data_IF_792832875191
#
_entry.id   IF_792832875191
#
_cell.length_a   1.000
_cell.length_b   1.000
_cell.length_c   1.000
_cell.angle_alpha   90.00
_cell.angle_beta   90.00
_cell.angle_gamma   90.00
#
_symmetry.space_group_name_H-M   'P 1'
#
loop_
_entity.id
_entity.type
_entity.pdbx_description
1 polymer ?
#
# COMPACT_ATOMS: atom_id res chain seq x y z
N UNK A 1 -29.75 -3.18 -46.64
CA UNK A 1 -30.66 -2.16 -45.88
C UNK A 1 -29.44 -2.71 -44.62
N UNK A 2 -28.31 -1.87 -43.80
CA UNK A 2 -27.84 -1.85 -42.73
C UNK A 2 -28.32 -1.67 -41.54
N UNK A 3 -28.92 -2.81 -40.61
CA UNK A 3 -29.21 -2.36 -39.16
C UNK A 3 -28.69 -1.32 -38.60
N UNK A 4 -28.82 -0.18 -38.11
CA UNK A 4 -27.80 0.95 -37.37
C UNK A 4 -27.76 0.16 -36.05
N UNK A 5 -26.11 -0.10 -35.51
CA UNK A 5 -25.58 -0.20 -34.55
C UNK A 5 -26.04 -0.32 -33.13
N UNK A 6 -26.83 0.97 -32.88
CA UNK A 6 -27.68 1.50 -31.59
C UNK A 6 -28.66 0.90 -31.23
N UNK A 7 -29.47 -0.15 -32.95
CA UNK A 7 -30.71 -0.60 -32.03
C UNK A 7 -30.33 -1.70 -31.94
N UNK A 8 -29.18 -2.55 -32.64
CA UNK A 8 -28.87 -3.98 -32.57
C UNK A 8 -28.15 -4.41 -30.79
N UNK A 9 -28.07 -3.09 -30.17
CA UNK A 9 -27.58 -3.05 -28.84
C UNK A 9 -28.76 -3.22 -27.69
N UNK A 10 -29.27 -2.49 -28.50
CA UNK A 10 -30.82 -2.08 -27.66
C UNK A 10 -31.80 -3.20 -27.54
N UNK A 11 -31.96 -4.19 -28.81
CA UNK A 11 -32.49 -5.00 -28.86
C UNK A 11 -31.88 -6.34 -27.99
N UNK A 12 -30.36 -6.46 -28.39
CA UNK A 12 -29.50 -7.53 -27.36
C UNK A 12 -29.72 -6.92 -25.59
N UNK A 13 -29.59 -5.88 -25.49
CA UNK A 13 -30.07 -5.67 -23.75
C UNK A 13 -31.70 -5.88 -23.18
N UNK A 14 -32.35 -5.73 -24.28
CA UNK A 14 -33.90 -6.00 -24.06
C UNK A 14 -33.95 -7.61 -23.97
N UNK A 15 -33.88 -8.59 -24.48
CA UNK A 15 -33.33 -9.64 -24.71
C UNK A 15 -32.54 -10.17 -23.41
N UNK A 16 -31.45 -9.98 -23.39
CA UNK A 16 -30.86 -10.47 -22.76
C UNK A 16 -31.52 -9.95 -20.71
N UNK A 17 -31.87 -9.03 -20.58
CA UNK A 17 -32.43 -8.36 -19.47
C UNK A 17 -33.91 -8.82 -19.38
N UNK A 18 -34.76 -9.20 -20.44
CA UNK A 18 -35.98 -9.85 -20.48
C UNK A 18 -35.84 -11.53 -19.76
N UNK A 19 -35.16 -11.94 -20.15
CA UNK A 19 -34.55 -13.31 -19.91
C UNK A 19 -34.50 -13.34 -18.10
N UNK A 20 -33.76 -13.08 -17.99
CA UNK A 20 -32.86 -13.04 -16.99
C UNK A 20 -33.87 -12.41 -15.70
N UNK A 21 -34.40 -11.32 -16.07
CA UNK A 21 -35.85 -10.67 -15.30
C UNK A 21 -36.66 -11.88 -15.19
N UNK A 22 -37.30 -12.53 -16.07
CA UNK A 22 -38.15 -13.51 -16.08
C UNK A 22 -37.92 -14.70 -15.50
N UNK A 23 -36.19 -15.21 -15.56
CA UNK A 23 -36.27 -16.46 -14.64
C UNK A 23 -35.53 -16.05 -12.99
N UNK A 24 -35.25 -14.81 -12.92
CA UNK A 24 -34.72 -14.26 -11.51
C UNK A 24 -35.61 -14.02 -10.40
N UNK A 25 -36.61 -13.28 -11.15
CA UNK A 25 -37.97 -12.33 -10.59
C UNK A 25 -38.44 -12.77 -9.25
N UNK A 26 -38.15 -14.28 -9.14
CA UNK A 26 -39.19 -14.93 -8.24
C UNK A 26 -38.07 -15.98 -7.36
N UNK A 27 -36.89 -15.84 -7.58
CA UNK A 27 -35.61 -16.26 -6.68
C UNK A 27 -35.18 -14.99 -5.39
N UNK A 28 -35.92 -15.37 -4.19
CA UNK A 28 -35.43 -15.09 -3.24
C UNK A 28 -33.73 -15.28 -2.87
N UNK A 29 -32.82 -14.13 -3.20
CA UNK A 29 -31.60 -13.68 -3.00
C UNK A 29 -30.79 -13.48 -1.32
N UNK A 30 -32.11 -12.53 -0.97
CA UNK A 30 -32.01 -11.90 0.27
C UNK A 30 -32.29 -12.40 1.64
N UNK A 31 -32.52 -13.78 1.31
CA UNK A 31 -33.46 -14.38 2.70
C UNK A 31 -32.05 -15.69 2.71
N UNK A 32 -31.69 -15.97 3.62
CA UNK A 32 -30.53 -17.33 3.85
C UNK A 32 -31.88 -18.49 3.99
N UNK A 33 -31.43 -19.46 3.14
CA UNK A 33 -32.70 -20.65 3.49
C UNK A 33 -32.77 -21.00 4.91
N UNK A 34 -33.70 -21.43 5.13
CA UNK A 34 -34.11 -21.91 6.65
C UNK A 34 -33.95 -23.60 6.44
N UNK A 35 -33.99 -24.04 7.98
CA UNK A 35 -33.19 -25.21 8.35
C UNK A 35 -33.76 -26.16 7.64
N UNK A 36 -34.93 -26.03 7.60
CA UNK A 36 -36.28 -27.07 6.75
C UNK A 36 -35.69 -27.56 5.17
N UNK A 37 -35.34 -26.05 4.73
CA UNK A 37 -34.85 -26.73 3.35
C UNK A 37 -33.59 -26.99 3.55
N UNK A 38 -32.70 -26.73 4.18
CA UNK A 38 -31.54 -27.70 4.64
C UNK A 38 -32.16 -29.31 4.31
N UNK A 39 -32.66 -29.35 5.38
CA UNK A 39 -32.81 -31.05 5.95
C UNK A 39 -33.51 -31.42 3.86
N UNK A 40 -33.89 -30.68 3.42
CA UNK A 40 -34.74 -31.60 2.45
C UNK A 40 -33.94 -31.43 1.15
N UNK A 41 -33.26 -31.06 1.38
CA UNK A 41 -31.52 -31.07 -0.20
C UNK A 41 -30.82 -32.28 0.50
N UNK A 42 -30.47 -32.19 2.29
CA UNK A 42 -29.50 -33.02 2.46
C UNK A 42 -29.87 -34.58 2.21
N UNK A 43 -31.34 -34.63 2.96
CA UNK A 43 -32.48 -35.72 2.26
C UNK A 43 -32.07 -36.54 0.67
N UNK A 44 -32.43 -35.16 0.10
CA UNK A 44 -32.29 -35.71 -1.39
C UNK A 44 -30.87 -35.85 -2.17
N UNK A 45 -29.89 -35.45 -1.57
CA UNK A 45 -28.18 -35.80 -1.85
C UNK A 45 -28.13 -37.31 -1.00
N UNK A 46 -28.87 -37.50 0.05
CA UNK A 46 -28.89 -38.60 0.57
C UNK A 46 -29.22 -40.13 0.13
N UNK A 47 -30.70 -39.32 -0.27
CA UNK A 47 -30.99 -40.46 -1.50
C UNK A 47 -30.81 -40.44 -2.26
N UNK A 48 -29.63 -40.13 -3.53
CA UNK A 48 -28.99 -40.18 -4.45
C UNK A 48 -28.42 -41.21 -4.22
N UNK A 49 -27.48 -40.99 -3.22
CA UNK A 49 -26.23 -42.07 -2.79
C UNK A 49 -26.27 -42.95 -2.56
N UNK A 50 -25.55 -43.76 -3.15
CA UNK A 50 -25.98 -45.57 -2.90
C UNK A 50 -25.66 -45.65 -1.21
N UNK A 51 -26.01 -46.84 -0.88
CA UNK A 51 -26.03 -46.95 0.91
C UNK A 51 -24.46 -47.68 0.87
N UNK A 52 -23.71 -47.31 1.82
CA UNK A 52 -22.48 -47.79 1.98
C UNK A 52 -22.52 -48.86 3.05
N UNK A 53 -23.00 -50.19 2.87
CA UNK A 53 -22.73 -51.24 3.95
C UNK A 53 -21.43 -51.65 4.13
N UNK A 54 -21.33 -51.75 5.47
CA UNK A 54 -19.89 -51.94 6.41
C UNK A 54 -20.17 -53.86 6.57
N UNK A 55 -19.70 -54.75 6.22
CA UNK A 55 -19.86 -55.84 6.90
C UNK A 55 -19.12 -57.03 5.98
N UNK A 56 -18.45 -57.89 6.82
CA UNK A 56 -17.22 -58.97 5.38
C UNK A 56 -17.81 -60.57 5.23
N UNK A 57 -17.09 -60.84 4.62
CA UNK A 57 -17.02 -62.48 3.56
C UNK A 57 -17.25 -62.24 2.48
N UNK A 58 -16.39 -62.27 1.66
CA UNK A 58 -15.55 -63.35 0.37
C UNK A 58 -17.07 -63.76 -0.43
N UNK A 59 -16.59 -64.69 -2.01
CA UNK A 59 -16.78 -63.69 -3.00
C UNK A 59 -17.63 -64.19 -3.88
N UNK A 60 -17.79 -63.57 -5.06
CA UNK A 60 -16.88 -64.24 -6.74
C UNK A 60 -16.46 -62.94 -7.38
N UNK A 61 -15.22 -62.88 -7.99
CA UNK A 61 -14.60 -62.38 -8.99
C UNK A 61 -15.24 -61.26 -10.15
N UNK A 62 -15.11 -60.27 -9.37
CA UNK A 62 -15.20 -58.73 -10.36
C UNK A 62 -14.20 -58.57 -11.26
N UNK A 63 -14.20 -58.32 -12.06
CA UNK A 63 -12.69 -58.27 -13.12
C UNK A 63 -12.69 -56.39 -12.57
N UNK A 64 -11.34 -56.40 -11.54
CA UNK A 64 -11.06 -54.74 -11.38
C UNK A 64 -10.50 -54.48 -12.73
N UNK A 65 -11.61 -53.22 -13.10
CA UNK A 65 -10.71 -52.22 -14.15
C UNK A 65 -9.72 -51.06 -13.26
N UNK A 66 -8.26 -51.38 -13.79
CA UNK A 66 -7.31 -50.44 -12.86
C UNK A 66 -7.43 -49.43 -12.37
N UNK A 67 -7.67 -48.89 -11.13
CA UNK A 67 -7.68 -47.56 -10.53
C UNK A 67 -7.07 -46.67 -11.45
N UNK A 68 -7.51 -45.44 -12.14
CA UNK A 68 -6.81 -44.44 -12.10
C UNK A 68 -5.67 -43.84 -11.46
N UNK A 69 -3.93 -44.10 -11.78
CA UNK A 69 -3.13 -43.76 -10.71
C UNK A 69 -4.08 -42.24 -9.90
N UNK A 70 -3.35 -42.12 -8.41
CA UNK A 70 -3.38 -41.16 -7.92
C UNK A 70 -2.71 -39.90 -8.49
N UNK A 71 -3.07 -38.56 -8.80
CA UNK A 71 -2.73 -37.78 -9.30
C UNK A 71 -1.23 -37.51 -8.63
N UNK A 72 -0.32 -37.48 -9.35
CA UNK A 72 1.25 -37.23 -9.22
C UNK A 72 1.07 -36.40 -8.21
N UNK A 73 2.04 -36.06 -7.09
CA UNK A 73 2.04 -35.64 -5.74
C UNK A 73 2.65 -34.00 -6.88
N UNK A 74 1.77 -33.55 -5.96
CA UNK A 74 2.36 -31.63 -6.96
C UNK A 74 4.09 -31.39 -6.70
N UNK A 75 4.51 -31.46 -7.53
CA UNK A 75 5.99 -31.27 -6.89
C UNK A 75 6.63 -30.51 -5.84
N UNK A 76 6.83 -30.44 -5.21
CA UNK A 76 7.38 -29.85 -4.01
C UNK A 76 7.57 -28.45 -4.67
N UNK A 77 6.65 -27.10 -3.98
CA UNK A 77 7.18 -25.64 -5.04
C UNK A 77 8.67 -25.62 -3.93
N UNK A 78 9.78 -24.93 -4.98
CA UNK A 78 11.23 -24.65 -5.00
C UNK A 78 10.74 -24.10 -3.34
N UNK A 79 11.36 -24.54 -2.70
CA UNK A 79 11.97 -23.39 -1.19
C UNK A 79 12.57 -22.46 -1.23
N UNK A 80 12.13 -21.39 -1.10
CA UNK A 80 12.43 -20.26 -1.34
C UNK A 80 13.83 -20.21 -0.28
N UNK A 81 14.70 -19.52 -0.94
CA UNK A 81 15.97 -18.80 0.12
C UNK A 81 15.85 -17.88 0.53
N UNK A 82 15.50 -18.34 2.17
CA UNK A 82 15.13 -16.94 3.27
C UNK A 82 16.49 -16.50 3.41
N UNK A 83 18.32 -16.63 3.17
CA UNK A 83 19.13 -15.72 3.92
C UNK A 83 19.13 -16.64 5.44
N UNK A 84 20.11 -15.54 5.74
CA UNK A 84 20.66 -15.74 7.19
C UNK A 84 19.76 -15.10 8.21
N UNK A 85 19.05 -15.53 8.92
CA UNK A 85 17.91 -15.36 9.79
C UNK A 85 18.47 -14.80 10.75
N UNK A 86 19.81 -14.95 11.47
CA UNK A 86 20.75 -14.87 12.41
C UNK A 86 21.26 -13.43 12.72
N UNK A 87 21.68 -13.10 11.98
CA UNK A 87 22.48 -11.64 11.43
C UNK A 87 20.99 -10.74 11.90
N UNK A 88 20.90 -9.62 12.70
CA UNK A 88 20.03 -8.67 12.51
C UNK A 88 19.73 -8.39 10.70
N UNK A 89 18.85 -8.00 10.63
CA UNK A 89 18.67 -7.18 8.97
C UNK A 89 19.04 -6.07 8.49
N UNK A 90 19.81 -5.66 8.11
CA UNK A 90 20.50 -3.91 7.32
C UNK A 90 18.63 -3.46 6.65
N UNK A 91 18.40 -2.36 6.47
CA UNK A 91 17.68 -1.52 5.91
C UNK A 91 17.45 -2.17 4.31
N UNK A 92 18.65 -2.11 3.95
CA UNK A 92 18.77 -2.63 2.26
C UNK A 92 18.64 -4.45 1.99
N UNK A 93 18.12 -4.93 3.10
CA UNK A 93 18.08 -6.24 2.34
C UNK A 93 17.06 -6.53 1.70
N UNK A 94 17.29 -7.57 1.00
CA UNK A 94 16.89 -8.25 -0.15
C UNK A 94 16.41 -7.47 -1.46
N UNK A 95 17.36 -6.21 -1.51
CA UNK A 95 17.02 -5.28 -2.51
C UNK A 95 18.02 -5.40 -3.74
N UNK A 96 18.77 -6.85 -3.37
CA UNK A 96 20.21 -7.96 -4.28
C UNK A 96 19.25 -8.30 -4.80
N UNK A 97 17.96 -8.86 -4.61
CA UNK A 97 16.93 -9.99 -5.24
C UNK A 97 16.03 -9.22 -5.58
N UNK A 98 16.06 -8.46 -6.24
CA UNK A 98 15.07 -7.63 -7.06
C UNK A 98 15.24 -8.11 -8.39
N UNK A 99 16.02 -8.08 -9.15
CA UNK A 99 16.55 -8.64 -10.01
C UNK A 99 15.69 -10.30 -10.54
N UNK A 100 15.13 -11.09 -9.35
CA UNK A 100 14.46 -12.16 -9.60
C UNK A 100 13.01 -12.20 -9.76
N UNK A 101 12.88 -10.71 -9.69
CA UNK A 101 11.40 -10.30 -10.25
C UNK A 101 10.45 -9.74 -8.66
N UNK A 102 9.34 -9.56 -8.98
CA UNK A 102 8.09 -8.76 -7.95
C UNK A 102 7.74 -10.35 -7.30
N UNK A 103 7.52 -11.07 -8.19
CA UNK A 103 6.83 -11.60 -7.42
C UNK A 103 7.38 -12.78 -6.43
N UNK A 104 8.72 -12.93 -7.31
CA UNK A 104 9.62 -13.76 -5.79
C UNK A 104 10.16 -13.49 -4.56
N UNK A 105 10.05 -12.11 -4.18
CA UNK A 105 9.80 -10.89 -3.30
C UNK A 105 8.48 -10.56 -3.07
N UNK A 106 7.46 -11.25 -3.29
CA UNK A 106 6.43 -11.78 -2.68
C UNK A 106 6.11 -13.10 -1.71
N UNK A 107 6.73 -13.58 -2.65
CA UNK A 107 6.78 -15.41 -2.13
C UNK A 107 7.66 -15.01 -0.45
N UNK A 108 8.86 -14.31 -0.82
CA UNK A 108 9.90 -14.65 -0.25
C UNK A 108 9.25 -13.67 1.53
N UNK A 109 8.49 -12.86 0.77
CA UNK A 109 7.75 -11.75 2.40
C UNK A 109 6.99 -12.38 2.83
N UNK A 110 6.09 -13.60 2.21
CA UNK A 110 4.76 -14.67 2.99
C UNK A 110 5.98 -15.80 3.71
N UNK A 111 6.90 -16.22 2.75
CA UNK A 111 7.76 -17.42 3.56
C UNK A 111 8.32 -17.03 4.66
N UNK A 112 8.88 -15.31 5.00
CA UNK A 112 9.06 -14.90 6.27
C UNK A 112 8.28 -14.65 7.25
N UNK A 113 6.85 -14.16 7.11
CA UNK A 113 6.12 -14.18 7.82
C UNK A 113 5.57 -15.90 8.29
N UNK A 114 4.98 -16.94 7.41
CA UNK A 114 4.84 -18.27 8.08
C UNK A 114 6.03 -18.36 8.73
N UNK A 115 6.99 -18.24 9.04
CA UNK A 115 8.08 -18.43 9.56
C UNK A 115 8.43 -18.03 11.15
N UNK A 116 7.45 -16.38 11.05
CA UNK A 116 7.06 -15.44 12.00
C UNK A 116 8.35 -14.58 12.02
N UNK A 117 9.21 -14.20 11.04
CA UNK A 117 10.27 -13.22 11.15
C UNK A 117 9.45 -11.62 10.39
N UNK A 118 8.35 -11.44 11.27
CA UNK A 118 8.20 -10.23 10.96
C UNK A 118 8.63 -8.99 10.59
N UNK A 119 9.77 -8.51 11.16
CA UNK A 119 10.57 -7.65 10.66
C UNK A 119 11.65 -7.51 9.35
N UNK A 120 11.74 -8.94 8.74
CA UNK A 120 12.58 -9.16 7.48
C UNK A 120 11.04 -9.33 6.74
N UNK A 121 10.13 -9.82 7.04
CA UNK A 121 9.03 -10.10 5.82
C UNK A 121 8.50 -8.22 5.37
N UNK A 122 8.70 -7.39 6.65
CA UNK A 122 7.86 -5.85 6.60
C UNK A 122 9.01 -5.65 5.76
N UNK A 123 10.69 -5.97 5.67
CA UNK A 123 11.38 -5.43 4.87
C UNK A 123 11.19 -6.27 3.34
N UNK A 124 11.50 -7.15 2.96
CA UNK A 124 10.11 -8.21 1.55
C UNK A 124 9.14 -7.14 1.14
N UNK A 125 8.06 -7.16 2.15
CA UNK A 125 7.12 -5.98 1.27
C UNK A 125 7.72 -4.73 0.99
N UNK A 126 8.33 -3.89 1.29
CA UNK A 126 8.90 -2.53 1.17
C UNK A 126 9.73 -2.41 -0.24
N UNK A 127 10.31 -3.81 -0.37
CA UNK A 127 11.18 -4.38 -1.33
C UNK A 127 9.98 -4.00 -2.83
N UNK A 128 9.27 -4.87 -2.65
CA UNK A 128 8.16 -4.98 -3.30
C UNK A 128 7.67 -3.92 -3.90
N UNK A 129 7.26 -2.43 -3.16
CA UNK A 129 7.03 -1.50 -3.54
C UNK A 129 7.83 -0.33 -4.02
N UNK A 130 9.03 -0.33 -2.98
CA UNK A 130 10.24 0.57 -3.93
C UNK A 130 10.98 0.20 -4.51
N UNK A 131 11.44 -0.85 -4.72
CA UNK A 131 12.51 -1.80 -6.10
C UNK A 131 12.14 -1.89 -7.04
N UNK A 132 10.91 -3.06 -6.82
CA UNK A 132 10.64 -4.33 -8.01
C UNK A 132 9.89 -3.97 -8.85
N UNK A 133 9.39 -2.79 -9.10
CA UNK A 133 8.20 -2.46 -10.37
C UNK A 133 6.92 -3.08 -10.36
N UNK A 134 6.27 -3.01 -8.68
CA UNK A 134 4.93 -4.18 -9.28
C UNK A 134 3.87 -3.65 -10.00
N UNK A 135 2.98 -4.69 -10.39
CA UNK A 135 1.61 -4.13 -10.90
C UNK A 135 0.55 -3.19 -9.92
N UNK A 136 -0.35 -2.86 -10.06
CA UNK A 136 -1.21 -2.49 -9.32
C UNK A 136 -1.90 -3.13 -8.35
N UNK A 137 -2.18 -4.54 -8.68
CA UNK A 137 -3.02 -5.83 -7.55
C UNK A 137 -1.72 -5.86 -6.50
N UNK A 138 -0.34 -6.29 -7.32
CA UNK A 138 0.82 -6.61 -6.63
C UNK A 138 1.32 -5.23 -5.47
N UNK A 139 1.22 -4.11 -5.80
CA UNK A 139 1.39 -2.86 -5.08
C UNK A 139 0.30 -2.53 -3.67
N UNK A 140 -1.49 -3.09 -4.36
CA UNK A 140 -2.34 -2.96 -3.26
C UNK A 140 -1.93 -4.29 -2.23
N UNK A 141 -1.61 -5.39 -2.81
CA UNK A 141 -1.57 -6.64 -1.74
C UNK A 141 -0.08 -6.55 -0.87
N UNK A 142 1.02 -5.53 -1.13
CA UNK A 142 2.36 -5.22 -0.87
C UNK A 142 2.15 -4.01 0.79
N UNK A 143 1.12 -3.28 -0.14
CA UNK A 143 0.72 -2.15 1.08
C UNK A 143 -0.05 -2.50 2.43
N UNK A 144 -1.21 -3.67 1.95
CA UNK A 144 -1.89 -3.87 2.63
C UNK A 144 -1.31 -4.62 3.83
N UNK A 145 -0.01 -5.42 3.51
CA UNK A 145 1.13 -6.45 4.21
C UNK A 145 1.68 -5.33 5.38
N UNK A 146 2.07 -4.48 4.83
CA UNK A 146 2.66 -3.58 5.12
C UNK A 146 2.01 -2.38 6.06
N UNK A 147 0.62 -2.26 6.37
CA UNK A 147 -0.19 -1.72 6.75
C UNK A 147 -0.51 -2.97 7.85
N UNK A 148 -0.76 -3.83 7.67
CA UNK A 148 -0.89 -5.01 8.61
C UNK A 148 0.33 -5.04 9.68
N UNK A 149 1.31 -5.59 9.32
CA UNK A 149 2.53 -5.64 9.76
C UNK A 149 3.38 -4.29 10.51
N UNK A 150 3.30 -2.92 10.15
CA UNK A 150 4.14 -2.21 10.31
C UNK A 150 3.45 -1.41 11.78
N UNK A 151 2.72 -1.67 12.39
CA UNK A 151 2.09 -1.39 13.62
C UNK A 151 2.50 -2.11 14.78
N UNK A 152 2.91 -3.70 14.03
CA UNK A 152 3.05 -4.60 15.00
C UNK A 152 4.53 -5.05 15.52
N UNK A 153 5.06 -3.74 15.35
CA UNK A 153 6.65 -3.83 15.18
C UNK A 153 6.76 -2.68 15.67
N UNK A 154 8.36 -2.77 16.72
CA UNK A 154 8.90 -1.32 16.86
C UNK A 154 9.58 -0.56 15.83
N UNK A 155 9.66 0.45 16.60
CA UNK A 155 10.52 1.77 15.12
C UNK A 155 11.51 0.81 14.93
N UNK A 156 11.91 1.37 13.52
CA UNK A 156 13.52 0.51 13.25
C UNK A 156 14.40 1.19 14.07
N UNK A 157 14.32 2.65 14.11
CA UNK A 157 15.47 3.35 15.33
C UNK A 157 15.02 4.16 15.88
N UNK A 158 15.67 3.57 17.18
CA UNK A 158 15.04 4.23 18.39
C UNK A 158 16.17 5.05 19.12
N UNK A 159 17.26 5.04 18.39
CA UNK A 159 18.40 6.09 18.90
C UNK A 159 18.44 7.80 18.23
N UNK A 160 18.21 8.79 18.34
CA UNK A 160 18.41 10.19 18.09
C UNK A 160 19.19 10.29 16.63
N UNK A 161 20.51 9.81 17.28
CA UNK A 161 21.77 9.50 16.84
C UNK A 161 21.59 9.01 15.19
N UNK A 162 20.65 8.05 15.12
CA UNK A 162 20.74 7.47 14.18
C UNK A 162 19.43 7.90 12.84
N UNK A 163 19.05 8.58 13.26
CA UNK A 163 18.54 9.85 12.76
C UNK A 163 18.92 10.58 11.71
N UNK A 164 18.24 10.68 10.91
CA UNK A 164 18.85 11.45 9.00
C UNK A 164 17.84 13.11 9.62
N UNK A 165 18.99 13.99 9.65
CA UNK A 165 17.83 15.31 10.56
C UNK A 165 17.30 16.07 8.87
N UNK A 166 16.29 16.55 8.68
CA UNK A 166 15.83 17.83 8.18
C UNK A 166 14.50 18.48 8.49
N UNK A 167 14.37 19.35 7.90
CA UNK A 167 14.09 20.83 8.19
C UNK A 167 12.35 20.91 7.25
N UNK A 168 11.61 20.71 7.80
CA UNK A 168 10.11 20.69 7.37
C UNK A 168 9.42 22.38 7.30
N UNK A 169 10.14 23.33 6.30
CA UNK A 169 9.62 24.65 6.45
C UNK A 169 8.48 25.02 5.46
N UNK A 170 7.94 26.10 6.72
CA UNK A 170 6.64 26.83 5.70
C UNK A 170 6.37 27.91 6.18
N UNK A 171 6.05 28.74 4.52
CA UNK A 171 5.95 30.32 4.64
C UNK A 171 4.47 30.79 4.63
N UNK A 172 4.27 31.56 5.67
CA UNK A 172 2.95 32.48 4.87
C UNK A 172 2.57 33.77 6.03
N UNK A 173 1.29 34.28 5.90
CA UNK A 173 1.26 35.69 5.97
C UNK A 173 1.54 35.71 7.53
N UNK A 174 1.96 37.02 8.09
CA UNK A 174 2.02 37.18 9.69
C UNK A 174 1.06 36.49 10.71
N UNK A 175 -0.20 36.80 10.04
CA UNK A 175 -1.26 36.63 10.88
C UNK A 175 -1.64 35.17 10.96
N UNK A 176 -1.17 34.19 9.93
CA UNK A 176 -1.37 32.56 10.14
C UNK A 176 -0.23 32.14 10.99
N UNK A 177 0.85 32.74 11.31
CA UNK A 177 1.89 32.18 11.93
C UNK A 177 1.56 31.49 13.34
N UNK A 178 0.40 32.10 13.80
CA UNK A 178 0.54 31.70 15.05
C UNK A 178 -0.48 30.46 15.17
N UNK A 179 -1.18 29.96 14.09
CA UNK A 179 -2.14 29.14 13.91
C UNK A 179 -1.33 27.89 13.25
N UNK A 180 -0.58 28.04 12.26
CA UNK A 180 0.53 27.40 11.36
C UNK A 180 1.63 26.50 12.13
N UNK A 181 1.94 27.29 13.15
CA UNK A 181 2.96 26.53 14.14
C UNK A 181 3.03 24.94 14.68
N UNK A 182 1.86 25.00 15.42
CA UNK A 182 1.58 24.12 16.28
C UNK A 182 1.13 22.88 15.07
N UNK A 183 0.34 23.29 13.89
CA UNK A 183 0.03 21.94 13.02
C UNK A 183 1.42 21.54 12.43
N UNK A 184 2.42 22.36 11.71
CA UNK A 184 3.17 22.25 11.06
C UNK A 184 4.40 20.98 12.37
N UNK A 185 4.15 21.52 13.41
CA UNK A 185 4.82 20.65 15.08
C UNK A 185 4.41 19.16 14.67
N UNK A 186 3.06 19.33 14.62
CA UNK A 186 2.17 18.11 14.97
C UNK A 186 2.59 17.34 13.62
N UNK A 187 2.89 18.26 12.68
CA UNK A 187 2.71 17.14 11.36
C UNK A 187 4.29 16.62 11.16
N UNK A 188 5.37 17.54 11.71
CA UNK A 188 6.85 17.01 11.80
C UNK A 188 6.98 15.57 12.77
N UNK A 189 6.22 15.51 13.69
CA UNK A 189 6.27 14.18 14.50
C UNK A 189 5.32 13.08 13.89
N UNK A 190 4.32 13.50 13.08
CA UNK A 190 3.84 12.78 12.03
C UNK A 190 4.78 12.13 11.34
N UNK A 191 5.58 12.80 10.37
CA UNK A 191 6.75 12.22 9.36
C UNK A 191 7.79 11.57 10.61
N UNK A 192 8.17 11.91 11.01
CA UNK A 192 9.44 11.17 12.07
C UNK A 192 8.38 9.98 12.36
N UNK A 193 7.21 9.31 12.99
CA UNK A 193 6.62 8.96 13.01
C UNK A 193 5.97 7.57 11.55
N UNK A 194 5.90 8.11 10.67
CA UNK A 194 5.91 7.81 9.30
C UNK A 194 7.28 7.46 8.76
N UNK A 195 8.10 7.44 9.08
CA UNK A 195 9.33 7.27 8.93
C UNK A 195 10.07 5.97 9.75
N UNK A 196 9.46 5.76 10.72
CA UNK A 196 10.03 4.47 11.90
C UNK A 196 11.23 5.00 12.37
N UNK A 197 11.75 6.42 12.87
CA UNK A 197 12.60 6.80 13.56
C UNK A 197 13.97 6.73 12.08
N UNK A 198 13.83 6.91 10.91
CA UNK A 198 14.81 6.97 9.96
C UNK A 198 15.14 8.61 9.74
N UNK A 199 14.14 9.51 10.08
CA UNK A 199 14.57 11.26 9.66
C UNK A 199 14.09 11.71 11.24
N UNK A 200 15.01 12.44 11.35
CA UNK A 200 14.42 13.87 12.78
C UNK A 200 14.12 15.00 12.23
N UNK A 201 12.75 15.40 11.97
CA UNK A 201 11.87 16.51 11.42
C UNK A 201 12.04 17.87 12.46
N UNK A 202 12.69 18.72 11.89
CA UNK A 202 12.61 20.04 12.79
C UNK A 202 11.59 20.79 11.94
N UNK A 203 10.34 21.33 12.11
CA UNK A 203 9.26 22.58 12.06
C UNK A 203 9.93 23.93 11.77
N UNK A 204 9.46 24.41 10.99
CA UNK A 204 10.02 26.20 10.92
C UNK A 204 9.35 27.04 10.04
N UNK A 205 8.46 27.77 10.72
CA UNK A 205 7.58 28.78 10.54
C UNK A 205 8.24 30.02 10.42
N UNK A 206 8.50 31.15 8.77
CA UNK A 206 8.97 32.44 8.32
C UNK A 206 7.55 32.94 8.32
N UNK A 207 7.57 33.56 9.01
CA UNK A 207 6.45 34.80 8.73
C UNK A 207 7.20 36.38 7.42
N UNK A 208 5.95 35.62 6.36
CA UNK A 208 5.99 36.81 4.98
C UNK A 208 5.74 38.29 5.56
N UNK A 209 5.80 39.10 4.74
CA UNK A 209 5.13 40.49 4.75
C UNK A 209 3.79 40.25 4.51
N UNK A 210 3.09 40.72 5.43
CA UNK A 210 1.28 40.83 5.15
C UNK A 210 1.11 41.81 4.39
N UNK A 211 0.48 41.18 2.96
CA UNK A 211 -0.23 42.09 2.05
C UNK A 211 -1.30 42.97 2.39
N UNK A 212 -1.12 44.44 2.39
CA UNK A 212 -2.43 45.40 2.81
C UNK A 212 -3.54 45.05 1.32
N UNK A 213 -3.34 44.46 0.67
CA UNK A 213 -4.53 44.14 -0.66
C UNK A 213 -5.34 43.13 -0.56
N UNK A 214 -4.73 41.76 -0.38
CA UNK A 214 -5.55 40.65 -0.34
C UNK A 214 -6.92 40.26 0.72
N UNK A 215 -8.11 40.24 -0.07
CA UNK A 215 -8.99 39.97 0.78
C UNK A 215 -9.20 38.37 0.69
N UNK A 216 -8.31 37.80 1.42
CA UNK A 216 -8.55 36.13 1.07
C UNK A 216 -7.55 35.65 2.24
N UNK A 217 -7.51 34.41 2.30
CA UNK A 217 -6.46 33.40 2.85
C UNK A 217 -5.10 33.52 2.42
N UNK A 218 -4.35 33.97 3.34
CA UNK A 218 -3.01 33.85 2.93
C UNK A 218 -2.41 32.77 2.06
N UNK A 219 -1.47 32.41 1.22
CA UNK A 219 -0.99 30.94 0.73
C UNK A 219 -0.27 31.03 1.93
N UNK A 220 -0.20 29.47 2.25
CA UNK A 220 1.52 28.94 3.05
C UNK A 220 2.34 28.06 1.89
N UNK A 221 3.64 28.57 1.75
CA UNK A 221 4.30 27.62 1.00
C UNK A 221 4.94 26.36 1.68
N UNK A 222 5.20 25.46 1.24
CA UNK A 222 5.76 24.35 1.97
C UNK A 222 6.83 23.45 0.92
N UNK A 223 8.20 23.43 2.22
CA UNK A 223 9.50 22.78 1.13
C UNK A 223 9.75 22.56 2.39
N UNK A 224 10.65 20.78 1.91
CA UNK A 224 11.69 20.65 2.81
C UNK A 224 12.99 20.65 2.50
N UNK A 225 13.77 20.59 3.30
CA UNK A 225 15.52 20.75 3.27
C UNK A 225 16.30 19.98 4.35
N UNK A 226 17.62 19.85 3.61
CA UNK A 226 18.18 19.35 4.76
C UNK A 226 18.96 20.30 5.96
N UNK A 227 19.53 19.48 6.87
CA UNK A 227 19.78 19.96 7.73
C UNK A 227 21.44 20.55 8.04
N UNK A 228 22.70 20.08 7.07
CA UNK A 228 23.74 20.60 6.66
C UNK A 228 24.22 22.14 6.35
N UNK A 229 25.31 22.62 6.52
CA UNK A 229 25.68 23.66 5.99
C UNK A 229 25.37 23.66 4.04
N UNK A 230 24.96 24.58 3.77
CA UNK A 230 24.15 24.55 2.13
C UNK A 230 23.58 23.32 1.88
N UNK A 231 22.26 23.22 2.76
CA UNK A 231 21.73 21.97 2.09
C UNK A 231 21.07 22.01 0.72
N UNK A 232 21.05 20.93 -0.34
CA UNK A 232 19.77 20.69 -0.79
C UNK A 232 18.45 20.98 -0.68
N UNK A 233 17.23 21.47 -0.89
CA UNK A 233 16.28 21.77 -1.08
C UNK A 233 15.18 21.12 -2.02
N UNK A 234 13.73 20.72 -1.19
CA UNK A 234 13.09 20.81 -2.24
C UNK A 234 12.22 21.69 -3.27
N UNK A 235 11.70 21.15 -4.11
CA UNK A 235 10.81 22.44 -5.07
C UNK A 235 10.05 23.49 -3.86
N UNK A 236 9.25 24.25 -4.21
CA UNK A 236 8.43 25.20 -2.90
C UNK A 236 7.25 24.77 -3.80
N UNK A 237 6.05 24.26 -2.97
CA UNK A 237 4.66 23.87 -3.29
C UNK A 237 4.08 24.92 -2.11
N UNK A 238 3.00 25.75 -2.83
CA UNK A 238 1.90 26.46 -2.25
C UNK A 238 0.83 26.20 -2.75
N UNK A 239 0.13 26.37 -1.48
CA UNK A 239 -1.60 26.21 -1.58
C UNK A 239 -2.11 26.87 -0.40
N UNK A 240 -3.74 27.10 -0.57
CA UNK A 240 -4.37 28.04 0.36
C UNK A 240 -5.29 26.90 1.04
N UNK A 241 -5.27 26.95 2.37
CA UNK A 241 -6.47 26.40 3.42
C UNK A 241 -7.70 27.24 2.88
N UNK A 242 -8.82 26.60 3.26
CA UNK A 242 -10.14 27.00 2.79
C UNK A 242 -10.54 27.44 4.21
N UNK A 243 -9.99 26.32 5.42
CA UNK A 243 -10.41 26.36 6.97
C UNK A 243 -9.39 26.19 7.32
N UNK A 244 -9.25 26.44 8.77
CA UNK A 244 -8.16 26.02 9.89
C UNK A 244 -8.55 24.54 9.74
N UNK A 245 -9.77 23.85 9.37
CA UNK A 245 -9.81 22.06 10.00
C UNK A 245 -9.06 21.60 8.61
N UNK A 246 -8.90 21.84 7.31
CA UNK A 246 -8.08 21.72 6.37
C UNK A 246 -6.98 21.59 6.17
N UNK A 247 -6.38 22.61 7.28
CA UNK A 247 -4.98 22.70 7.59
C UNK A 247 -4.19 21.89 7.04
N UNK A 248 -3.93 21.30 8.15
CA UNK A 248 -3.19 19.85 8.33
C UNK A 248 -3.56 18.68 7.04
N UNK A 249 -4.77 18.28 6.33
CA UNK A 249 -4.44 17.29 5.53
C UNK A 249 -4.06 18.01 4.38
N UNK A 250 -4.16 19.76 3.80
CA UNK A 250 -3.40 19.99 2.59
C UNK A 250 -1.68 20.10 3.02
N UNK A 251 -1.55 20.44 4.46
CA UNK A 251 0.20 20.40 4.79
C UNK A 251 0.21 19.15 4.63
N UNK A 252 -0.32 18.06 5.35
CA UNK A 252 0.43 16.38 4.24
C UNK A 252 0.09 15.78 3.21
N UNK A 253 -0.77 16.60 2.60
CA UNK A 253 -0.98 16.09 0.33
C UNK A 253 0.34 16.54 0.69
N UNK A 254 0.58 18.25 0.65
CA UNK A 254 1.50 19.25 0.29
C UNK A 254 3.28 17.73 0.17
N UNK A 255 3.36 17.76 1.71
CA UNK A 255 4.15 17.47 2.26
C UNK A 255 4.65 15.65 1.39
N UNK A 256 3.62 15.15 1.29
CA UNK A 256 3.62 13.83 0.13
C UNK A 256 4.10 14.11 -0.97
N UNK A 257 3.39 15.16 -1.77
CA UNK A 257 3.61 15.32 -3.10
C UNK A 257 5.42 16.05 -3.34
N UNK A 258 5.51 16.19 -2.53
CA UNK A 258 7.31 17.12 -2.15
C UNK A 258 8.26 15.64 -2.24
N UNK A 259 7.96 15.07 -1.11
CA UNK A 259 9.06 13.61 -1.25
C UNK A 259 8.48 12.74 -2.18
N UNK A 260 7.60 12.48 -2.64
CA UNK A 260 7.00 11.74 -3.95
C UNK A 260 8.05 12.48 -5.05
N UNK A 261 8.13 13.32 -5.74
CA UNK A 261 8.68 14.38 -6.72
C UNK A 261 9.86 14.73 -6.25
N UNK A 262 10.33 14.67 -5.07
CA UNK A 262 11.83 14.64 -4.94
C UNK A 262 12.71 13.25 -5.01
N UNK A 263 11.69 12.14 -4.76
CA UNK A 263 12.43 10.76 -4.97
C UNK A 263 12.37 10.13 -6.65
N UNK A 264 11.46 10.52 -7.05
CA UNK A 264 11.20 10.28 -8.83
C UNK A 264 12.37 11.65 -9.11
N UNK A 265 13.05 12.17 -9.01
CA UNK A 265 14.59 13.11 -9.37
C UNK A 265 15.32 12.75 -8.92
N UNK A 266 15.67 11.92 -7.87
CA UNK A 266 17.20 11.78 -7.38
C UNK A 266 16.97 10.37 -7.34
N UNK A 267 16.33 9.19 -7.19
CA UNK A 267 16.44 7.65 -7.32
C UNK A 267 15.76 6.87 -8.58
N UNK A 268 16.13 5.86 -8.65
CA UNK A 268 15.90 5.41 -9.81
C UNK A 268 14.58 3.55 -9.06
N UNK A 269 13.87 4.32 -7.94
CA UNK A 269 12.97 3.47 -7.49
C UNK A 269 11.47 3.62 -8.59
N UNK A 270 11.21 2.78 -8.03
CA UNK A 270 9.85 2.50 -8.41
C UNK A 270 8.47 3.92 -7.89
N UNK A 271 8.03 4.59 -8.86
CA UNK A 271 7.76 6.03 -8.64
C UNK A 271 6.22 5.60 -7.49
N UNK A 272 6.42 6.10 -6.63
CA UNK A 272 5.02 5.99 -5.39
C UNK A 272 4.07 6.63 -5.91
N UNK A 273 3.13 6.40 -5.64
CA UNK A 273 1.25 6.18 -6.39
C UNK A 273 1.09 7.31 -6.17
N UNK A 274 0.17 8.08 -6.91
CA UNK A 274 -0.37 9.58 -6.66
C UNK A 274 -1.30 9.29 -5.62
N UNK A 275 -1.87 10.04 -4.52
CA UNK A 275 -2.98 9.87 -3.54
C UNK A 275 -4.49 10.14 -4.42
N UNK A 276 -5.14 9.12 -4.31
CA UNK A 276 -6.37 8.85 -4.82
C UNK A 276 -7.47 10.09 -4.25
N UNK A 277 -8.62 10.26 -5.12
CA UNK A 277 -9.69 11.67 -4.47
C UNK A 277 -10.05 11.02 -2.63
N UNK A 278 -9.98 11.91 -2.05
CA UNK A 278 -10.55 11.66 -0.76
C UNK A 278 -9.70 10.68 0.26
N UNK A 279 -8.12 10.70 -0.65
CA UNK A 279 -7.55 9.41 0.11
C UNK A 279 -7.03 10.06 1.47
N UNK A 280 -6.52 9.79 2.82
CA UNK A 280 -5.87 9.97 3.58
C UNK A 280 -4.58 10.02 3.74
N UNK A 281 -3.78 11.12 3.06
CA UNK A 281 -2.59 11.83 3.13
C UNK A 281 -1.46 10.75 4.15
N UNK A 282 -1.94 11.12 4.88
CA UNK A 282 -1.33 10.62 6.57
C UNK A 282 -0.76 8.98 5.87
N UNK A 283 -2.35 8.28 6.00
CA UNK A 283 -2.22 6.99 5.60
C UNK A 283 -0.92 6.27 4.06
N UNK A 284 -0.94 7.50 3.66
CA UNK A 284 -0.32 7.21 2.21
C UNK A 284 1.39 7.64 2.72
N UNK A 285 1.52 8.23 3.83
CA UNK A 285 3.17 8.86 4.08
C UNK A 285 3.46 7.50 5.10
N UNK A 286 3.15 6.80 5.57
CA UNK A 286 2.71 5.94 6.66
C UNK A 286 3.11 4.61 6.03
N UNK A 287 2.27 4.43 4.65
CA UNK A 287 2.32 2.65 4.14
C UNK A 287 3.06 2.95 2.40
N UNK A 288 3.05 3.99 1.77
CA UNK A 288 4.06 4.16 0.55
C UNK A 288 5.22 4.57 0.70
N UNK A 289 5.34 5.09 1.78
CA UNK A 289 6.60 5.78 1.22
C UNK A 289 7.55 4.59 2.69
N UNK A 290 8.24 4.01 1.81
CA UNK A 290 9.12 3.09 2.65
C UNK A 290 10.40 3.34 3.54
N UNK A 291 10.60 2.87 4.74
CA UNK A 291 11.49 3.19 5.40
C UNK A 291 13.06 3.70 4.47
N UNK A 292 13.10 2.98 3.03
CA UNK A 292 14.79 3.05 2.66
C UNK A 292 14.09 4.30 1.92
N UNK A 293 12.98 4.45 1.40
CA UNK A 293 12.46 5.76 0.63
C UNK A 293 13.05 6.89 1.32
N UNK A 294 12.50 7.16 2.84
CA UNK A 294 12.78 8.23 3.80
C UNK A 294 13.62 8.30 3.73
N UNK A 295 15.06 7.31 3.71
CA UNK A 295 16.50 7.22 4.42
C UNK A 295 17.26 7.79 2.62
N UNK A 296 16.93 7.76 1.57
CA UNK A 296 17.52 8.41 0.28
C UNK A 296 17.01 9.68 0.27
N UNK A 297 15.54 9.93 0.53
CA UNK A 297 15.06 11.19 0.71
C UNK A 297 16.14 12.52 0.97
N UNK A 298 15.94 11.72 2.46
CA UNK A 298 16.94 12.82 3.74
C UNK A 298 18.27 12.65 3.62
N UNK A 299 18.60 11.64 3.31
CA UNK A 299 20.21 11.45 2.94
C UNK A 299 20.79 12.52 1.66
N UNK A 300 19.72 12.39 -0.13
CA UNK A 300 19.82 13.54 -0.85
C UNK A 300 19.38 15.21 -0.40
N UNK A 301 18.33 15.31 0.41
CA UNK A 301 18.27 16.57 1.00
C UNK A 301 19.56 17.14 1.91
N UNK A 302 20.69 16.70 2.63
CA UNK A 302 22.11 16.83 3.58
C UNK A 302 23.04 16.86 1.79
N UNK A 303 23.18 16.09 0.96
CA UNK A 303 24.36 16.33 -0.25
C UNK A 303 24.28 17.69 -0.52
N UNK A 304 25.40 18.53 -0.48
CA UNK A 304 25.60 19.61 -1.08
C UNK A 304 24.96 19.89 -2.30
N UNK A 305 24.41 20.91 -2.77
CA UNK A 305 23.56 20.94 -4.22
C UNK A 305 24.38 20.51 -5.12
N UNK A 306 23.89 20.12 -6.41
CA UNK A 306 25.07 20.04 -7.46
C UNK A 306 24.89 21.01 -8.28
N UNK A 307 26.20 21.59 -8.75
CA UNK A 307 25.96 22.64 -9.25
C UNK A 307 25.08 22.23 -10.80
N UNK A 308 24.34 23.06 -11.19
CA UNK A 308 23.76 23.00 -12.46
C UNK A 308 24.76 23.22 -13.59
N UNK A 309 25.34 22.37 -14.48
CA UNK A 309 26.39 22.93 -15.36
C UNK A 309 25.61 24.10 -16.45
#
# INVERSE_FOLDING_TARGET
MRIPIPVVILLVITVCGGVWWKNTRHMDFMTPPSAAKLEEVRLRVEAELPPEEIAAVVPPVVVKEPEPPPPPPEPPKPEIDLGDLATPPILQQYGERVPQGTEHLIELANALEEKGDFPRALLAWERVIDLARPDAAQAAGAISSIRRLRPTLPEWNTTPEAMIPIILYASTGKTNVKTLTPVLTGIAHDLEAASSGIVKVKAVVNAGKTSKSGKGPAPVALWLAGSVKKPSSTEVLSFTAKSPETLRAEILKTAFLLIQSQLVRTTAYTPIAALAEGEDPQSALNFRVTRLCWSEFAAGLNLPPKKQP
#
